data_IF_185309161116
#
_entry.id   IF_185309161116
#
_cell.length_a   1.000
_cell.length_b   1.000
_cell.length_c   1.000
_cell.angle_alpha   90.00
_cell.angle_beta   90.00
_cell.angle_gamma   90.00
#
_symmetry.space_group_name_H-M   'P 1'
#
loop_
_entity.id
_entity.type
_entity.pdbx_description
1 polymer ?
#
# COMPACT_ATOMS: atom_id res chain seq x y z
N UNK A 1 3.29 8.98 7.08
CA UNK A 1 1.43 9.17 6.92
C UNK A 1 1.63 7.35 6.52
N UNK A 2 0.89 6.72 7.22
CA UNK A 2 0.68 5.15 7.19
C UNK A 2 -0.65 4.78 6.34
N UNK A 3 -0.76 4.47 5.57
CA UNK A 3 -1.81 3.48 4.98
C UNK A 3 -2.19 2.11 4.80
N UNK A 4 -2.78 1.40 5.72
CA UNK A 4 -3.07 0.35 6.05
C UNK A 4 -4.08 -0.01 4.72
N UNK A 5 -3.25 -0.75 3.93
CA UNK A 5 -4.44 -1.46 2.73
C UNK A 5 -4.31 -2.56 2.21
N UNK A 6 -5.37 -2.77 1.41
CA UNK A 6 -5.05 -4.37 1.02
C UNK A 6 -5.59 -4.03 -0.96
N UNK A 7 -5.04 -4.98 -1.64
CA UNK A 7 -5.23 -5.41 -2.95
C UNK A 7 -6.06 -5.47 -3.34
N UNK A 8 -6.74 -6.45 -3.08
CA UNK A 8 -8.36 -6.48 -3.77
C UNK A 8 -9.06 -5.41 -3.27
N UNK A 9 -9.02 -4.87 -2.07
CA UNK A 9 -9.63 -4.01 -2.13
C UNK A 9 -10.41 -2.45 -3.24
N UNK A 10 -11.45 -2.66 -3.37
CA UNK A 10 -11.73 -1.61 -4.55
C UNK A 10 -11.19 0.10 -3.61
N UNK A 11 -11.83 0.14 -2.68
CA UNK A 11 -11.59 1.67 -2.14
C UNK A 11 -9.80 1.81 -1.68
N UNK A 12 -8.99 0.36 -1.71
CA UNK A 12 -7.63 0.90 -1.38
C UNK A 12 -7.22 1.21 -3.03
N UNK A 13 -7.76 0.60 -4.22
CA UNK A 13 -7.35 1.10 -5.84
C UNK A 13 -7.81 2.67 -5.87
N UNK A 14 -9.26 3.09 -5.10
CA UNK A 14 -10.10 4.46 -5.69
C UNK A 14 -9.00 5.24 -4.95
N UNK A 15 -8.48 4.70 -3.72
CA UNK A 15 -7.61 6.18 -2.59
C UNK A 15 -6.22 5.96 -3.61
N UNK A 16 -5.00 4.83 -4.03
CA UNK A 16 -4.41 4.79 -4.67
C UNK A 16 -4.70 5.34 -5.90
N UNK A 17 -4.93 5.40 -6.96
CA UNK A 17 -5.09 6.02 -7.86
C UNK A 17 -5.50 7.68 -7.99
N UNK A 18 -6.04 7.64 -7.26
CA UNK A 18 -6.85 9.29 -7.35
C UNK A 18 -6.02 10.46 -6.30
N UNK A 19 -5.37 9.82 -4.91
CA UNK A 19 -4.93 10.69 -4.10
C UNK A 19 -3.16 10.18 -4.01
N UNK A 20 -3.42 9.17 -3.49
CA UNK A 20 -1.91 8.77 -2.63
C UNK A 20 -0.70 9.11 -4.00
N UNK A 21 -0.95 8.74 -5.40
CA UNK A 21 0.23 8.72 -6.29
C UNK A 21 0.37 10.45 -6.48
N UNK A 22 -0.73 11.66 -6.14
CA UNK A 22 -0.34 12.78 -6.56
C UNK A 22 -0.27 13.31 -5.36
N UNK A 23 -0.03 12.99 -4.26
CA UNK A 23 0.64 13.16 -2.74
C UNK A 23 2.04 12.33 -2.98
N UNK A 24 2.36 11.48 -3.44
CA UNK A 24 3.94 10.98 -3.56
C UNK A 24 4.91 12.40 -4.67
N UNK A 25 3.77 13.25 -5.28
CA UNK A 25 4.54 13.93 -6.64
C UNK A 25 4.47 15.04 -5.49
N UNK A 26 3.65 15.19 -5.03
CA UNK A 26 3.84 17.08 -4.19
C UNK A 26 4.03 16.84 -2.84
N UNK A 27 4.40 16.17 -1.90
CA UNK A 27 4.53 16.19 -0.78
C UNK A 27 6.10 15.44 -0.27
N UNK A 28 5.96 13.77 -1.14
CA UNK A 28 6.79 12.76 -0.69
C UNK A 28 7.95 13.09 -1.18
N UNK A 29 8.29 13.25 -2.87
CA UNK A 29 8.92 13.56 -3.32
C UNK A 29 10.00 14.72 -3.43
N UNK A 30 9.20 15.90 -1.70
CA UNK A 30 9.88 16.99 -1.44
C UNK A 30 10.39 16.78 -0.09
N UNK A 31 10.19 15.38 0.49
CA UNK A 31 10.84 15.03 1.77
C UNK A 31 9.58 15.94 2.53
N UNK A 32 8.43 16.37 2.68
CA UNK A 32 7.29 16.94 3.24
C UNK A 32 6.86 15.90 4.40
N UNK A 33 6.39 15.40 3.60
CA UNK A 33 5.32 13.76 4.02
C UNK A 33 6.56 12.47 3.61
N UNK A 34 6.56 11.74 4.96
CA UNK A 34 6.52 10.03 4.21
C UNK A 34 5.55 9.56 4.59
N UNK A 35 5.52 8.60 3.51
CA UNK A 35 4.17 7.70 2.76
C UNK A 35 4.73 6.12 3.35
N UNK A 36 4.10 5.77 3.98
CA UNK A 36 4.34 3.85 4.31
C UNK A 36 2.74 3.61 3.90
N UNK A 37 3.09 2.36 2.91
CA UNK A 37 2.20 0.99 2.70
C UNK A 37 2.39 0.43 4.01
N UNK A 38 0.90 0.18 4.47
CA UNK A 38 1.09 -0.94 5.32
C UNK A 38 0.24 -2.20 4.99
N UNK A 39 0.71 -3.08 4.96
CA UNK A 39 0.04 -4.44 4.36
C UNK A 39 -1.38 -4.94 5.35
N UNK A 40 -2.54 -4.86 4.83
CA UNK A 40 -3.87 -5.35 5.69
C UNK A 40 -4.94 -5.81 5.33
N UNK A 41 -4.11 -6.87 4.54
CA UNK A 41 -4.99 -8.00 3.72
C UNK A 41 -6.29 -8.60 4.03
N UNK A 42 -7.76 -8.52 4.20
CA UNK A 42 -8.52 -8.80 4.67
C UNK A 42 -8.81 -10.25 4.39
N UNK A 43 -9.35 -11.08 5.55
CA UNK A 43 -9.60 -12.21 5.20
C UNK A 43 -10.93 -12.78 4.02
N UNK A 44 -11.92 -11.86 3.22
CA UNK A 44 -12.69 -12.50 2.08
C UNK A 44 -11.66 -12.10 0.95
N UNK A 45 -10.60 -11.76 0.81
CA UNK A 45 -9.67 -11.09 -0.16
C UNK A 45 -8.92 -12.63 -0.14
N UNK A 46 -9.49 -13.35 -1.26
CA UNK A 46 -8.42 -14.69 -1.14
C UNK A 46 -6.95 -14.63 -2.14
N UNK A 47 -6.71 -13.37 -2.72
CA UNK A 47 -5.30 -13.38 -3.50
C UNK A 47 -4.92 -12.30 -2.80
N UNK A 48 -5.28 -11.28 -1.72
CA UNK A 48 -4.78 -9.77 -1.25
C UNK A 48 -3.17 -10.17 -0.47
N UNK A 49 -3.51 -11.37 0.11
CA UNK A 49 -1.82 -12.01 1.00
C UNK A 49 -0.75 -11.93 0.09
N UNK A 50 -1.26 -12.61 -1.26
CA UNK A 50 -0.32 -12.90 -2.23
C UNK A 50 0.12 -11.49 -2.71
N UNK A 51 -0.84 -10.86 -3.12
CA UNK A 51 -0.51 -9.56 -3.36
C UNK A 51 0.55 -9.06 -2.91
N UNK A 52 0.22 -9.00 -1.58
CA UNK A 52 1.11 -8.34 -0.37
C UNK A 52 2.95 -9.01 -0.52
N UNK A 53 2.93 -10.41 -0.78
CA UNK A 53 4.23 -11.36 -0.99
C UNK A 53 4.85 -10.57 -2.22
N UNK A 54 4.54 -10.28 -3.29
CA UNK A 54 4.85 -9.80 -4.56
C UNK A 54 5.51 -8.43 -4.61
N UNK A 55 4.04 -7.39 -3.87
CA UNK A 55 4.63 -6.38 -3.78
C UNK A 55 5.65 -6.04 -3.20
N UNK A 56 6.08 -6.78 -1.60
CA UNK A 56 6.94 -6.55 -0.58
C UNK A 56 8.55 -6.85 -1.22
N UNK A 57 8.46 -8.07 -1.41
CA UNK A 57 9.51 -8.68 -2.49
C UNK A 57 10.17 -7.69 -4.08
N UNK A 58 9.03 -7.19 -4.47
CA UNK A 58 9.37 -6.15 -5.24
C UNK A 58 10.02 -5.00 -5.01
N UNK A 59 9.81 -4.37 -3.72
CA UNK A 59 9.90 -3.19 -2.78
C UNK A 59 11.35 -3.54 -2.25
N UNK A 60 11.90 -4.54 -2.10
CA UNK A 60 12.90 -5.38 -1.67
C UNK A 60 14.33 -5.20 -2.71
N UNK A 61 13.54 -4.99 -3.87
CA UNK A 61 14.42 -4.41 -4.81
C UNK A 61 13.83 -3.15 -5.79
N UNK A 62 13.63 -2.15 -4.47
CA UNK A 62 13.28 -0.78 -5.26
C UNK A 62 12.00 -1.08 -6.30
N UNK A 63 11.58 -1.50 -6.53
CA UNK A 63 10.27 -1.74 -7.62
C UNK A 63 8.47 -1.68 -6.74
N UNK A 64 8.64 -1.09 -5.56
CA UNK A 64 7.82 -1.16 -4.90
C UNK A 64 6.19 -0.22 -5.73
N UNK A 65 6.61 0.70 -5.54
CA UNK A 65 5.74 1.92 -6.31
C UNK A 65 5.11 1.41 -7.65
N UNK A 66 6.07 0.42 -8.40
CA UNK A 66 5.70 0.13 -10.00
C UNK A 66 4.93 -1.27 -9.69
N UNK A 67 5.18 -2.13 -9.14
CA UNK A 67 4.17 -2.88 -8.18
C UNK A 67 2.86 -2.58 -7.83
N UNK A 68 3.03 -1.87 -6.99
CA UNK A 68 1.79 -1.20 -6.19
C UNK A 68 1.46 -0.91 -7.39
N UNK A 69 1.61 0.29 -8.66
CA UNK A 69 0.53 0.94 -9.23
C UNK A 69 -0.11 -0.58 -10.18
N UNK A 70 0.70 -1.63 -10.81
CA UNK A 70 0.63 -2.42 -11.66
C UNK A 70 -0.78 -3.20 -10.92
N UNK A 71 -0.56 -3.84 -9.71
CA UNK A 71 -1.39 -4.57 -9.23
C UNK A 71 -2.82 -3.83 -8.60
N UNK A 72 -3.23 -2.56 -8.48
CA UNK A 72 -4.50 -1.32 -8.63
C UNK A 72 -4.82 -0.99 -9.53
N UNK A 73 -3.77 -1.09 -10.47
CA UNK A 73 -4.70 -1.06 -12.15
C UNK A 73 -5.06 -1.66 -12.46
N UNK A 74 -4.33 -3.28 -12.18
CA UNK A 74 -4.79 -4.63 -12.93
C UNK A 74 -6.06 -5.44 -12.13
N UNK A 75 -6.52 -4.49 -10.80
CA UNK A 75 -7.50 -5.13 -10.06
C UNK A 75 -8.35 -5.90 -10.60
N UNK A 76 -9.16 -5.37 -10.57
CA UNK A 76 -10.16 -6.28 -11.64
C UNK A 76 -10.01 -7.68 -12.90
N UNK A 77 -8.90 -7.92 -12.64
CA UNK A 77 -8.64 -8.71 -13.89
C UNK A 77 -8.05 -10.18 -13.38
N UNK A 78 -6.92 -9.55 -12.30
CA UNK A 78 -6.28 -10.66 -11.75
C UNK A 78 -6.83 -11.66 -9.98
N UNK A 79 -7.72 -10.30 -9.86
CA UNK A 79 -8.65 -11.31 -8.64
C UNK A 79 -9.64 -12.17 -9.00
N UNK A 80 -10.31 -11.83 -10.47
CA UNK A 80 -10.99 -12.99 -10.99
C UNK A 80 -10.00 -14.33 -11.19
N UNK A 81 -9.20 -14.38 -11.18
CA UNK A 81 -8.04 -15.73 -11.56
C UNK A 81 -7.17 -15.99 -10.60
N UNK A 82 -6.72 -14.86 -9.57
CA UNK A 82 -5.46 -14.78 -8.74
C UNK A 82 -4.57 -14.66 -9.56
N UNK A 83 -4.14 -14.26 -10.91
CA UNK A 83 -2.73 -13.55 -11.41
C UNK A 83 -1.95 -13.02 -10.72
N UNK A 84 -1.47 -12.75 -9.95
CA UNK A 84 -0.73 -12.21 -9.40
C UNK A 84 0.55 -11.68 -9.90
N UNK A 85 1.14 -13.59 -10.31
CA UNK A 85 2.12 -13.53 -11.02
C UNK A 85 2.61 -12.53 -12.00
N UNK A 86 1.85 -12.83 -12.80
CA UNK A 86 1.52 -12.29 -14.43
C UNK A 86 1.12 -11.15 -14.14
N UNK A 87 0.59 -10.07 -13.37
CA UNK A 87 0.56 -9.15 -13.20
C UNK A 87 1.75 -8.32 -13.11
N UNK A 88 2.54 -8.83 -11.90
CA UNK A 88 3.81 -8.64 -11.33
C UNK A 88 4.90 -8.34 -12.21
N UNK A 89 5.00 -9.38 -12.85
CA UNK A 89 5.96 -9.97 -14.51
C UNK A 89 5.90 -8.92 -15.23
N UNK A 90 4.57 -8.42 -15.90
CA UNK A 90 3.96 -7.30 -17.29
C UNK A 90 5.01 -5.95 -16.66
N UNK A 91 5.62 -5.88 -15.27
CA UNK A 91 6.76 -4.42 -15.09
C UNK A 91 7.91 -4.84 -14.69
N UNK A 92 8.22 -5.94 -14.71
CA UNK A 92 9.67 -6.39 -14.15
C UNK A 92 9.75 -7.18 -15.40
N UNK A 93 11.89 -6.57 -15.39
CA UNK A 93 12.41 -7.70 -15.66
C UNK A 93 12.35 -8.91 -15.49
N UNK A 94 12.88 -10.16 -16.77
CA UNK A 94 13.01 -11.26 -16.46
C UNK A 94 13.97 -11.83 -15.02
N UNK A 95 14.90 -10.95 -14.74
CA UNK A 95 16.17 -11.36 -13.55
C UNK A 95 15.13 -10.73 -12.30
N UNK A 96 14.69 -9.66 -12.45
CA UNK A 96 14.13 -8.54 -11.16
C UNK A 96 12.74 -9.71 -11.04
N UNK A 97 11.88 -10.36 -11.81
CA UNK A 97 11.27 -11.44 -11.94
C UNK A 97 11.32 -12.86 -11.00
N UNK A 98 12.87 -13.32 -11.13
CA UNK A 98 13.04 -14.62 -11.09
C UNK A 98 13.39 -14.16 -9.33
N UNK A 99 14.11 -12.72 -8.99
CA UNK A 99 14.26 -12.83 -7.65
C UNK A 99 13.33 -12.57 -6.51
N UNK A 100 12.06 -11.92 -7.38
CA UNK A 100 10.44 -11.86 -6.96
C UNK A 100 10.32 -13.10 -6.36
N UNK A 101 10.20 -13.77 -7.38
CA UNK A 101 9.64 -15.23 -7.38
C UNK A 101 10.46 -16.28 -5.93
N UNK A 102 11.82 -16.10 -6.04
CA UNK A 102 12.56 -16.96 -5.26
C UNK A 102 11.86 -15.82 -3.92
N UNK A 103 11.70 -14.91 -3.71
CA UNK A 103 11.49 -14.33 -2.15
C UNK A 103 9.74 -14.52 -1.75
N UNK A 104 9.50 -14.03 -2.71
CA UNK A 104 7.51 -15.05 -2.35
C UNK A 104 7.82 -16.38 -2.01
N UNK A 105 8.64 -17.10 -2.16
CA UNK A 105 8.61 -18.46 -1.66
C UNK A 105 9.52 -18.90 -0.68
N UNK A 106 9.91 -18.04 0.03
CA UNK A 106 10.57 -17.47 1.66
C UNK A 106 9.42 -17.65 2.31
N UNK A 107 9.55 -17.48 3.80
CA UNK A 107 9.16 -17.18 4.95
C UNK A 107 9.11 -16.26 5.15
N UNK A 108 9.83 -15.27 4.86
CA UNK A 108 10.00 -13.94 5.61
C UNK A 108 8.99 -12.59 5.52
N UNK A 109 8.62 -13.15 4.04
CA UNK A 109 7.57 -11.72 3.94
C UNK A 109 5.90 -11.67 4.81
N UNK A 110 5.56 -13.26 4.91
CA UNK A 110 4.52 -13.31 5.58
C UNK A 110 4.96 -12.49 6.89
N UNK A 111 6.19 -12.82 8.04
CA UNK A 111 6.43 -12.35 8.99
C UNK A 111 5.72 -10.86 8.99
N UNK A 112 6.33 -10.34 8.08
CA UNK A 112 6.23 -8.35 7.91
C UNK A 112 4.91 -8.53 7.43
N UNK A 113 3.92 -8.85 6.81
CA UNK A 113 2.43 -8.96 6.45
C UNK A 113 1.89 -8.44 7.87
N UNK A 114 2.34 -9.68 8.52
CA UNK A 114 1.84 -9.82 9.92
C UNK A 114 1.90 -8.49 11.13
N UNK A 115 3.01 -8.33 11.05
CA UNK A 115 3.57 -7.22 11.68
C UNK A 115 2.90 -6.03 11.11
N UNK A 116 2.36 -5.97 10.29
CA UNK A 116 1.96 -4.66 9.98
C UNK A 116 0.37 -4.87 10.06
N UNK A 117 -0.35 -5.80 9.71
CA UNK A 117 -1.72 -6.10 10.31
C UNK A 117 -1.65 -6.18 11.82
N UNK A 118 -0.96 -6.68 12.12
CA UNK A 118 -0.93 -6.50 13.09
C UNK A 118 -0.72 -5.05 14.14
N UNK A 119 0.05 -4.45 13.44
CA UNK A 119 -0.16 -2.89 13.96
C UNK A 119 -0.84 -2.24 13.53
N UNK A 120 -1.83 -2.83 12.36
CA UNK A 120 -3.59 -1.67 12.03
C UNK A 120 -4.04 -2.31 13.57
N UNK A 121 -3.95 -3.35 13.90
CA UNK A 121 -5.05 -3.35 15.12
C UNK A 121 -4.82 -2.82 15.94
N UNK A 122 -3.67 -2.43 16.48
CA UNK A 122 -3.16 -1.62 17.75
C UNK A 122 -3.74 0.16 17.65
N UNK A 123 -3.75 0.65 16.26
CA UNK A 123 -4.56 1.49 15.93
C UNK A 123 -6.27 1.33 15.78
N UNK A 124 -7.04 0.07 15.77
CA UNK A 124 -8.26 -0.28 15.90
C UNK A 124 -8.70 0.29 14.52
N UNK A 125 -7.76 -0.13 13.46
CA UNK A 125 -8.56 -0.31 11.96
C UNK A 125 -9.18 -1.45 11.97
N UNK A 126 -10.01 -1.34 10.93
CA UNK A 126 -11.55 -2.19 11.30
C UNK A 126 -11.76 -2.23 9.66
N UNK A 127 -11.60 -1.63 8.57
CA UNK A 127 -11.78 -1.46 7.20
C UNK A 127 -10.31 -0.78 6.42
N UNK A 128 -10.50 -1.42 5.54
CA UNK A 128 -9.82 -0.57 4.18
C UNK A 128 -10.13 0.16 3.32
N UNK A 129 -9.42 1.00 3.07
CA UNK A 129 -8.06 1.65 3.35
C UNK A 129 -8.30 2.59 4.65
N UNK A 130 -7.34 2.93 5.97
CA UNK A 130 -7.42 3.45 7.11
C UNK A 130 -6.25 4.15 6.88
N UNK A 131 -6.14 5.29 6.68
CA UNK A 131 -5.05 6.44 6.72
C UNK A 131 -4.49 6.64 8.18
N UNK A 132 -3.39 6.62 8.79
CA UNK A 132 -2.94 7.02 10.32
C UNK A 132 -2.06 8.37 10.21
N UNK A 133 -1.87 9.51 10.41
CA UNK A 133 -0.99 10.72 9.94
C UNK A 133 -0.13 10.63 11.71
N UNK A 134 0.77 10.78 11.68
CA UNK A 134 1.49 11.43 12.75
C UNK A 134 2.46 12.14 12.67
N UNK A 135 2.32 12.91 13.39
CA UNK A 135 3.11 14.60 13.32
C UNK A 135 2.93 14.81 14.66
N UNK A 136 4.22 15.30 15.21
CA UNK A 136 4.64 15.79 16.54
C UNK A 136 4.05 14.79 17.83
N UNK A 137 4.01 13.37 17.74
CA UNK A 137 3.40 12.43 18.72
C UNK A 137 2.03 12.24 18.68
N UNK A 138 1.33 13.04 17.77
CA UNK A 138 0.05 12.92 17.69
C UNK A 138 -0.24 12.17 16.69
N UNK A 139 -1.61 11.30 16.41
CA UNK A 139 -2.04 10.23 16.18
C UNK A 139 -3.55 10.65 15.36
N UNK A 140 -3.34 10.67 14.44
CA UNK A 140 -4.96 10.95 13.30
C UNK A 140 -5.44 9.45 12.67
N UNK A 141 -6.30 8.69 12.74
CA UNK A 141 -6.60 7.98 12.22
C UNK A 141 -7.89 8.49 11.33
N UNK A 142 -7.66 8.21 10.47
CA UNK A 142 -9.03 8.29 9.18
C UNK A 142 -9.11 7.19 8.51
N UNK A 143 -10.17 6.53 8.11
CA UNK A 143 -11.14 5.33 7.52
C UNK A 143 -12.26 5.88 6.24
N UNK A 144 -11.36 5.38 5.17
CA UNK A 144 -12.12 5.08 3.89
C UNK A 144 -10.99 6.04 3.23
N UNK A 145 -11.84 6.55 1.73
CA UNK A 145 -11.22 7.32 1.05
C UNK A 145 -11.10 8.89 1.29
N UNK A 146 -10.09 9.30 1.13
CA UNK A 146 -9.97 10.54 1.83
C UNK A 146 -9.65 11.11 -0.09
N UNK A 147 -10.31 12.87 -0.59
CA UNK A 147 -9.90 13.22 -1.52
C UNK A 147 -8.64 14.05 -1.65
N UNK A 148 -7.71 13.97 -2.58
CA UNK A 148 -6.73 14.86 -2.46
C UNK A 148 -6.87 16.16 -1.83
N UNK A 149 -7.96 16.77 -2.27
CA UNK A 149 -8.02 17.82 -2.04
C UNK A 149 -8.06 18.31 -0.34
N UNK A 150 -8.97 17.61 0.35
CA UNK A 150 -9.11 17.44 1.48
C UNK A 150 -7.98 16.77 2.49
N UNK A 151 -7.23 16.01 1.84
CA UNK A 151 -5.72 15.41 2.38
C UNK A 151 -4.86 16.77 2.24
N UNK A 152 -4.88 17.14 1.32
CA UNK A 152 -3.79 18.68 1.07
C UNK A 152 -4.36 19.66 2.05
N UNK A 153 -5.43 20.05 2.38
CA UNK A 153 -5.78 20.82 3.33
C UNK A 153 -5.38 19.94 5.20
N UNK A 154 -5.32 18.93 5.07
CA UNK A 154 -5.54 18.74 6.37
C UNK A 154 -3.82 18.28 6.19
N UNK A 155 -2.77 17.81 5.28
CA UNK A 155 -1.62 18.05 5.70
C UNK A 155 -0.66 19.52 5.52
N UNK A 156 -1.36 20.48 4.98
CA UNK A 156 -0.85 22.13 5.28
C UNK A 156 -1.33 22.16 6.88
N UNK A 157 -2.16 21.93 7.02
CA UNK A 157 -2.67 22.59 8.69
C UNK A 157 -1.72 21.63 9.64
N UNK A 158 -1.21 20.46 9.29
CA UNK A 158 -0.19 19.88 9.91
C UNK A 158 1.22 20.26 10.14
N UNK A 159 1.41 20.47 9.27
CA UNK A 159 3.06 21.08 8.66
C UNK A 159 2.95 22.40 9.22
N UNK A 160 1.76 23.25 9.45
CA UNK A 160 2.13 24.61 10.11
C UNK A 160 1.85 24.56 11.27
N UNK A 161 1.71 23.90 12.16
CA UNK A 161 2.16 23.32 13.57
C UNK A 161 3.46 23.69 13.95
N UNK A 162 3.30 24.60 14.74
CA UNK A 162 4.75 25.18 16.05
C UNK A 162 5.12 24.40 16.67
#
# INVERSE_FOLDING_TARGET
MEVFSDFQCPACKTLFTTTNRRLMEDYVSSGKVYLIHRDFPLPMHAHSRVAARYARAAAQLGKGESVEQALFQNQEKWEQNGDVDGTVAAVLSAAEMTKVRALVKGNSLDTAIDKDYALGQTYRVNQTPTTVFHCKGQIYPYSGVMTYDILKQFLEQLLAQK
#
